data_IF_795461184109
#
_entry.id   IF_795461184109
#
_cell.length_a   1.000
_cell.length_b   1.000
_cell.length_c   1.000
_cell.angle_alpha   90.00
_cell.angle_beta   90.00
_cell.angle_gamma   90.00
#
_symmetry.space_group_name_H-M   'P 1'
#
loop_
_entity.id
_entity.type
_entity.pdbx_description
1 polymer ?
#
# COMPACT_ATOMS: atom_id res chain seq x y z
N UNK A 1 31.38 11.39 -32.43
CA UNK A 1 29.74 11.28 -32.13
C UNK A 1 29.59 11.09 -30.94
N UNK A 2 30.31 10.23 -30.14
CA UNK A 2 29.85 9.78 -28.34
C UNK A 2 29.61 11.08 -27.75
N UNK A 3 31.02 12.02 -27.22
CA UNK A 3 31.31 13.04 -26.76
C UNK A 3 30.30 14.39 -27.04
N UNK A 4 29.92 14.43 -28.26
CA UNK A 4 28.41 15.22 -28.53
C UNK A 4 27.28 14.81 -28.11
N UNK A 5 26.93 14.00 -27.87
CA UNK A 5 25.93 13.28 -27.86
C UNK A 5 25.60 13.35 -26.29
N UNK A 6 26.76 13.00 -25.52
CA UNK A 6 26.67 12.93 -24.29
C UNK A 6 26.55 13.95 -23.56
N UNK A 7 26.96 15.59 -24.45
CA UNK A 7 26.75 16.62 -23.99
C UNK A 7 25.67 17.03 -24.26
N UNK A 8 24.67 16.64 -25.12
CA UNK A 8 23.75 17.12 -25.42
C UNK A 8 22.64 16.41 -24.42
N UNK A 9 22.77 15.25 -23.82
CA UNK A 9 21.94 14.65 -22.86
C UNK A 9 22.24 15.50 -21.26
N UNK A 10 23.31 16.06 -21.29
CA UNK A 10 23.73 16.83 -19.92
C UNK A 10 22.74 18.07 -19.86
N UNK A 11 22.60 18.70 -21.25
CA UNK A 11 22.33 19.90 -21.63
C UNK A 11 20.79 19.93 -21.25
N UNK A 12 20.24 18.81 -21.99
CA UNK A 12 18.49 18.39 -21.71
C UNK A 12 18.10 18.13 -20.39
N UNK A 13 19.34 17.57 -19.47
CA UNK A 13 19.10 17.12 -18.40
C UNK A 13 18.83 18.41 -17.14
N UNK A 14 19.86 19.78 -17.50
CA UNK A 14 20.50 20.46 -16.43
C UNK A 14 19.27 21.65 -17.22
N UNK A 15 18.52 21.66 -18.44
CA UNK A 15 17.38 22.21 -19.09
C UNK A 15 15.87 21.76 -18.14
N UNK A 16 16.15 20.72 -18.02
CA UNK A 16 15.04 20.12 -17.51
C UNK A 16 15.02 20.50 -15.51
N UNK A 17 16.07 20.11 -15.61
CA UNK A 17 16.02 20.82 -14.26
C UNK A 17 15.91 21.57 -13.69
N UNK A 18 16.47 23.29 -14.52
CA UNK A 18 16.19 24.27 -14.17
C UNK A 18 14.34 24.89 -14.26
N UNK A 19 13.70 23.77 -14.97
CA UNK A 19 12.38 23.76 -14.74
C UNK A 19 11.54 23.82 -13.72
N UNK A 20 10.30 24.98 -13.26
CA UNK A 20 9.13 24.76 -12.56
C UNK A 20 8.82 23.41 -13.05
N UNK A 21 7.76 22.74 -12.00
CA UNK A 21 6.89 21.61 -12.02
C UNK A 21 5.85 21.57 -11.55
N UNK A 22 4.30 21.19 -11.69
CA UNK A 22 3.37 21.81 -10.72
C UNK A 22 3.61 20.40 -9.79
N UNK A 23 2.79 20.66 -8.90
CA UNK A 23 2.91 19.67 -7.30
C UNK A 23 1.36 19.83 -7.09
N UNK A 24 0.94 18.96 -7.34
CA UNK A 24 -0.43 18.86 -6.68
C UNK A 24 -0.58 18.85 -5.13
N UNK A 25 -1.03 19.41 -4.19
CA UNK A 25 -1.04 19.38 -2.71
C UNK A 25 -2.43 19.12 -2.17
N UNK A 26 -2.82 18.07 -1.56
CA UNK A 26 -4.62 18.29 -1.06
C UNK A 26 -5.10 17.00 -1.05
N UNK A 27 -6.12 16.82 -0.60
CA UNK A 27 -7.49 16.33 -0.24
C UNK A 27 -8.35 15.95 -0.56
N UNK A 28 -9.89 15.38 -1.43
CA UNK A 28 -10.70 15.51 -1.40
C UNK A 28 -11.42 16.65 -1.82
N UNK A 29 -11.27 17.14 -2.86
CA UNK A 29 -11.72 18.12 -3.63
C UNK A 29 -10.84 19.29 -3.45
N UNK A 30 -10.25 19.59 -2.71
CA UNK A 30 -9.63 20.83 -1.51
C UNK A 30 -8.28 20.18 -2.37
N UNK A 31 -7.45 20.74 -3.54
CA UNK A 31 -6.41 20.47 -3.90
C UNK A 31 -5.74 21.42 -4.36
N UNK A 32 -4.56 21.90 -3.96
CA UNK A 32 -3.58 23.13 -4.74
C UNK A 32 -2.62 22.25 -5.49
N UNK A 33 -2.51 23.71 -6.52
CA UNK A 33 -1.18 23.69 -7.41
C UNK A 33 -0.34 24.46 -6.83
N UNK A 34 1.18 23.54 -6.68
CA UNK A 34 2.26 24.59 -6.16
C UNK A 34 2.99 24.78 -7.57
N UNK A 35 3.90 25.86 -7.81
CA UNK A 35 5.27 25.57 -8.88
C UNK A 35 6.45 25.60 -7.62
N UNK A 36 6.98 23.97 -7.92
CA UNK A 36 8.54 23.88 -7.63
C UNK A 36 8.98 23.28 -8.31
N UNK A 37 10.71 24.06 -8.39
CA UNK A 37 11.82 23.61 -9.17
C UNK A 37 12.04 21.73 -9.29
N UNK A 38 11.99 21.69 -10.78
CA UNK A 38 12.19 20.17 -11.01
C UNK A 38 13.17 19.32 -9.91
N UNK A 39 14.27 20.34 -9.41
CA UNK A 39 15.37 19.40 -8.80
C UNK A 39 14.93 19.42 -7.73
N UNK A 40 14.05 20.46 -7.08
CA UNK A 40 13.45 19.81 -5.54
C UNK A 40 12.59 18.62 -5.73
N UNK A 41 11.57 18.48 -7.11
CA UNK A 41 11.15 17.39 -7.00
C UNK A 41 12.00 16.15 -6.83
N UNK A 42 12.82 15.84 -7.86
CA UNK A 42 13.91 15.09 -7.80
C UNK A 42 14.51 14.74 -6.53
N UNK A 43 14.61 15.67 -5.83
CA UNK A 43 15.72 15.74 -4.43
C UNK A 43 14.63 15.14 -3.52
N UNK A 44 13.42 15.18 -3.29
CA UNK A 44 12.16 15.11 -2.79
C UNK A 44 11.83 13.47 -2.52
N UNK A 45 11.48 13.00 -3.56
CA UNK A 45 11.55 11.73 -4.27
C UNK A 45 12.66 10.86 -4.14
N UNK A 46 13.87 11.02 -4.20
CA UNK A 46 15.17 10.39 -3.82
C UNK A 46 15.16 9.97 -1.59
N UNK A 47 14.99 11.17 -1.50
CA UNK A 47 14.64 11.25 0.40
C UNK A 47 13.98 10.47 0.79
N UNK A 48 12.63 10.82 -0.03
CA UNK A 48 11.32 9.67 0.58
C UNK A 48 11.85 8.23 0.31
N UNK A 49 12.56 7.86 -0.80
CA UNK A 49 13.05 6.64 -1.16
C UNK A 49 13.73 6.00 -0.29
N UNK A 50 14.90 7.02 0.43
CA UNK A 50 15.83 6.53 1.34
C UNK A 50 15.18 6.42 2.62
N UNK A 51 14.21 7.37 2.93
CA UNK A 51 13.59 7.65 4.40
C UNK A 51 12.61 6.15 4.40
N UNK A 52 12.05 5.63 3.16
CA UNK A 52 11.11 4.46 3.26
C UNK A 52 12.10 3.40 3.59
N UNK A 53 13.16 3.20 2.53
CA UNK A 53 14.40 2.03 2.59
C UNK A 53 14.63 2.20 4.03
N UNK A 54 15.24 3.07 4.71
CA UNK A 54 15.60 2.92 6.46
C UNK A 54 14.74 2.25 7.09
N UNK A 55 13.55 2.83 6.75
CA UNK A 55 12.10 2.40 7.78
C UNK A 55 11.92 1.43 7.58
N UNK A 56 12.03 0.42 6.70
CA UNK A 56 11.70 -0.97 6.36
C UNK A 56 12.95 -1.94 7.03
N UNK A 57 14.11 -1.40 6.63
CA UNK A 57 15.26 -1.96 7.05
C UNK A 57 14.86 -1.85 8.53
N UNK A 58 14.92 -0.96 9.23
CA UNK A 58 14.78 -0.99 10.84
C UNK A 58 13.57 -1.54 11.14
N UNK A 59 12.22 -1.69 10.59
CA UNK A 59 11.30 -2.40 11.27
C UNK A 59 11.76 -4.09 11.12
N UNK A 60 12.28 -4.50 10.13
CA UNK A 60 12.87 -6.25 9.82
C UNK A 60 14.17 -6.35 10.18
N UNK A 61 14.60 -6.19 10.68
CA UNK A 61 16.38 -5.84 11.07
C UNK A 61 16.64 -7.41 11.27
N UNK A 62 15.64 -8.15 12.17
CA UNK A 62 15.84 -9.53 12.76
C UNK A 62 14.98 -10.36 12.15
N UNK A 63 14.41 -10.07 10.82
CA UNK A 63 13.74 -11.24 9.93
C UNK A 63 14.29 -11.14 8.50
N UNK A 64 14.86 -12.29 7.67
CA UNK A 64 14.33 -12.30 6.20
C UNK A 64 13.34 -12.76 5.25
N UNK A 65 12.19 -13.79 6.51
CA UNK A 65 11.02 -14.45 5.89
C UNK A 65 10.26 -13.52 5.39
N UNK A 66 9.78 -12.88 4.19
CA UNK A 66 8.57 -12.43 4.10
C UNK A 66 7.40 -12.51 4.23
N UNK A 67 7.11 -13.00 5.15
CA UNK A 67 5.22 -13.25 5.78
C UNK A 67 6.16 -12.41 6.92
N UNK A 68 6.74 -12.85 7.73
CA UNK A 68 7.37 -11.89 9.07
C UNK A 68 7.42 -10.32 8.52
N UNK A 69 7.97 -9.97 7.49
CA UNK A 69 7.99 -8.62 6.88
C UNK A 69 6.79 -8.32 6.66
N UNK A 70 6.13 -8.77 6.22
CA UNK A 70 4.08 -8.72 6.39
C UNK A 70 3.61 -8.23 7.36
N UNK A 71 3.92 -8.54 8.58
CA UNK A 71 3.62 -8.80 9.59
C UNK A 71 3.91 -7.58 10.59
N UNK A 72 5.31 -7.28 10.21
CA UNK A 72 6.26 -6.47 11.54
C UNK A 72 5.82 -5.06 11.06
N UNK A 73 5.36 -4.95 9.18
CA UNK A 73 5.71 -3.82 8.60
C UNK A 73 3.83 -3.28 9.05
N UNK A 74 2.67 -4.23 8.67
CA UNK A 74 1.36 -4.13 9.66
C UNK A 74 1.28 -3.74 10.75
N UNK A 75 1.94 -4.41 11.78
CA UNK A 75 2.13 -3.92 12.90
C UNK A 75 2.36 -2.86 13.62
N UNK A 76 3.77 -2.81 13.17
CA UNK A 76 4.69 -1.24 12.89
C UNK A 76 3.39 0.51 12.61
N UNK A 77 2.82 -0.12 11.74
CA UNK A 77 1.93 0.64 11.11
C UNK A 77 0.72 0.88 12.10
N UNK A 78 -0.04 0.14 12.59
CA UNK A 78 -1.07 -0.22 13.10
C UNK A 78 -0.46 0.52 14.97
N UNK A 79 -0.10 0.09 15.21
CA UNK A 79 1.25 0.75 16.82
C UNK A 79 1.13 2.28 16.64
N UNK A 80 1.73 2.43 15.19
CA UNK A 80 1.98 4.03 14.92
C UNK A 80 1.63 5.07 14.32
N UNK A 81 0.85 4.52 13.89
CA UNK A 81 -0.73 5.59 13.12
C UNK A 81 -1.79 5.60 13.76
N UNK A 82 -2.62 6.46 13.63
CA UNK A 82 -3.54 6.45 14.96
C UNK A 82 -4.59 7.09 13.36
N UNK A 83 -6.19 6.15 13.92
CA UNK A 83 -7.45 6.58 12.89
C UNK A 83 -7.74 7.78 13.42
N UNK A 84 -7.91 8.40 12.25
CA UNK A 84 -8.27 10.07 12.32
C UNK A 84 -9.17 9.99 13.43
N UNK A 85 -9.71 11.03 13.61
CA UNK A 85 -11.49 11.34 14.61
C UNK A 85 -12.09 12.15 13.71
N UNK A 86 -13.41 12.03 14.00
CA UNK A 86 -14.49 12.86 13.17
C UNK A 86 -14.37 13.96 12.36
N UNK A 87 -13.36 14.91 13.50
CA UNK A 87 -13.90 16.44 13.28
C UNK A 87 -11.82 16.69 12.63
N UNK A 88 -11.01 15.75 12.25
CA UNK A 88 -10.04 16.39 11.93
C UNK A 88 -9.63 16.71 10.65
N UNK A 89 -9.02 17.68 10.08
CA UNK A 89 -8.79 17.71 8.75
C UNK A 89 -7.62 17.29 8.43
N UNK A 90 -8.01 16.49 7.23
CA UNK A 90 -6.43 15.53 6.01
C UNK A 90 -6.11 16.77 5.08
N UNK A 91 -4.91 17.53 4.97
CA UNK A 91 -4.58 18.59 3.79
C UNK A 91 -3.39 17.51 3.02
N UNK A 92 -2.80 16.28 3.42
CA UNK A 92 -2.32 15.64 2.67
C UNK A 92 -1.92 14.29 2.82
N UNK A 93 -2.03 13.50 1.49
CA UNK A 93 -2.25 12.29 1.59
C UNK A 93 -1.24 11.64 1.07
N UNK A 94 0.14 11.82 0.62
CA UNK A 94 1.21 11.58 0.40
C UNK A 94 1.84 10.31 1.47
N UNK A 95 1.79 9.11 1.11
CA UNK A 95 2.36 7.82 1.62
C UNK A 95 3.79 8.24 3.07
N UNK A 96 4.61 9.12 2.61
CA UNK A 96 5.57 9.73 3.82
C UNK A 96 5.03 10.87 4.79
N UNK A 97 4.00 11.51 4.44
CA UNK A 97 3.48 12.72 4.84
C UNK A 97 2.42 11.97 6.08
N UNK A 98 1.87 11.08 5.72
CA UNK A 98 1.04 9.96 6.66
C UNK A 98 1.75 9.81 7.59
N UNK A 99 3.21 9.24 7.25
CA UNK A 99 4.02 8.17 8.09
C UNK A 99 4.48 8.96 9.27
N UNK A 100 4.70 10.48 8.82
CA UNK A 100 5.03 11.57 9.75
C UNK A 100 4.13 11.77 10.38
N UNK A 101 2.93 12.34 10.01
CA UNK A 101 1.98 12.79 10.95
C UNK A 101 1.33 11.82 11.71
N UNK A 102 1.73 10.21 11.73
CA UNK A 102 0.71 9.61 12.79
C UNK A 102 -0.69 9.60 12.59
N UNK A 103 -1.42 9.43 11.51
CA UNK A 103 -2.73 9.56 11.66
C UNK A 103 -3.07 9.46 10.31
N UNK A 104 -4.18 8.79 10.03
CA UNK A 104 -4.67 8.44 8.14
C UNK A 104 -5.88 7.73 8.63
N UNK A 105 -6.45 7.73 7.06
CA UNK A 105 -7.73 7.59 7.09
C UNK A 105 -7.78 5.78 6.29
N UNK A 106 -8.92 5.08 6.59
CA UNK A 106 -9.03 3.77 6.11
C UNK A 106 -8.09 3.50 4.57
N UNK A 107 -8.12 4.43 3.94
CA UNK A 107 -7.57 4.13 2.43
C UNK A 107 -5.91 4.48 2.51
N UNK A 108 -5.59 5.82 3.40
CA UNK A 108 -4.12 5.77 3.87
C UNK A 108 -3.44 4.69 4.27
N UNK A 109 -4.30 3.97 5.18
CA UNK A 109 -3.73 2.91 5.83
C UNK A 109 -2.76 2.42 4.78
N UNK A 110 -3.93 1.56 3.64
CA UNK A 110 -3.55 0.71 2.94
C UNK A 110 -2.31 1.28 1.83
N UNK A 111 -2.19 2.20 1.65
CA UNK A 111 -1.63 3.21 0.70
C UNK A 111 -0.27 3.46 1.25
N UNK A 112 -0.06 3.05 2.66
CA UNK A 112 1.59 3.07 3.30
C UNK A 112 1.79 1.95 3.54
N UNK A 113 0.82 1.37 3.94
CA UNK A 113 1.32 -0.47 3.77
C UNK A 113 1.92 -1.22 2.67
N UNK A 114 0.92 -0.62 1.82
CA UNK A 114 1.21 -1.18 0.14
C UNK A 114 2.57 -0.52 -0.32
N UNK A 115 3.02 0.79 0.04
CA UNK A 115 4.06 1.12 0.06
C UNK A 115 5.63 0.66 -0.03
N UNK A 116 5.49 0.29 1.92
CA UNK A 116 5.86 -0.18 2.66
C UNK A 116 6.74 -1.18 2.30
N UNK A 117 5.64 -2.47 2.59
CA UNK A 117 5.89 -3.54 1.55
C UNK A 117 6.82 -3.56 0.46
N UNK A 118 6.08 -2.83 -0.65
CA UNK A 118 7.59 -2.78 -1.83
C UNK A 118 8.57 -2.13 -1.56
N UNK A 119 8.73 -1.76 -0.92
CA UNK A 119 10.25 -0.88 0.15
C UNK A 119 11.11 -2.14 0.67
N UNK A 120 10.11 -3.13 0.90
CA UNK A 120 10.73 -4.51 2.00
C UNK A 120 11.04 -5.72 0.64
N UNK A 121 10.60 -5.45 -0.55
CA UNK A 121 10.91 -6.25 -1.56
C UNK A 121 9.70 -7.24 -2.16
N UNK A 122 8.79 -6.26 -1.03
CA UNK A 122 7.34 -7.82 -1.31
C UNK A 122 6.50 -6.91 -2.42
N UNK A 123 5.54 -7.61 -3.52
CA UNK A 123 4.82 -7.13 -4.73
C UNK A 123 4.23 -6.68 -4.04
N UNK A 124 2.91 -5.45 -3.81
CA UNK A 124 2.15 -5.00 -3.48
C UNK A 124 0.99 -3.73 -3.95
N UNK A 125 -0.28 -3.85 -4.15
CA UNK A 125 -0.71 -2.63 -4.27
C UNK A 125 -2.08 -2.43 -3.04
N UNK A 126 -3.02 -1.68 -3.67
CA UNK A 126 -4.08 -1.67 -2.96
C UNK A 126 -4.91 -1.29 -3.59
N UNK A 127 -6.15 -1.66 -2.88
CA UNK A 127 -8.01 -1.03 -3.44
C UNK A 127 -8.83 -0.76 -2.62
N UNK A 128 -9.57 0.61 -2.99
CA UNK A 128 -10.61 0.78 -2.20
C UNK A 128 -11.77 0.46 -2.71
N UNK A 129 -12.10 0.29 -3.75
CA UNK A 129 -13.22 -0.35 -3.75
C UNK A 129 -13.40 -2.10 -4.38
N UNK A 130 -14.34 -2.57 -4.03
CA UNK A 130 -14.29 -3.69 -4.42
C UNK A 130 -16.21 -3.79 -4.98
N UNK A 131 -16.51 -4.07 -6.07
CA UNK A 131 -17.79 -4.01 -6.49
C UNK A 131 -18.34 -2.82 -5.96
N UNK A 132 -19.45 -2.80 -4.96
CA UNK A 132 -20.49 -2.17 -4.32
C UNK A 132 -19.46 -2.04 -3.50
N UNK A 133 -18.76 -2.86 -2.63
CA UNK A 133 -18.15 -1.79 -1.28
C UNK A 133 -16.97 -1.13 -1.38
N UNK A 134 -17.14 -0.16 -0.48
CA UNK A 134 -16.26 0.84 -0.19
C UNK A 134 -15.29 0.15 1.07
N UNK A 135 -14.09 -0.68 0.68
CA UNK A 135 -13.30 -1.28 1.88
C UNK A 135 -11.91 -1.40 1.37
N UNK A 136 -11.14 -0.52 1.63
CA UNK A 136 -9.47 -0.03 1.06
C UNK A 136 -8.92 -1.62 1.52
N UNK A 137 -8.56 -2.43 0.81
CA UNK A 137 -7.76 -3.36 1.04
C UNK A 137 -6.26 -2.95 0.93
N UNK A 138 -5.54 -3.99 0.95
CA UNK A 138 -4.32 -4.03 0.78
C UNK A 138 -3.76 -5.60 0.44
N UNK A 139 -3.41 -5.79 -1.08
CA UNK A 139 -2.94 -7.00 -1.85
C UNK A 139 -1.24 -7.46 -1.70
N UNK A 140 -0.74 -8.48 -1.46
CA UNK A 140 0.59 -8.59 -1.80
C UNK A 140 1.23 -10.04 -1.45
N UNK A 141 2.01 -10.25 -2.69
CA UNK A 141 2.33 -11.84 -3.09
C UNK A 141 4.05 -11.90 -1.82
N UNK A 142 4.37 -12.97 -1.21
CA UNK A 142 5.19 -13.40 -0.52
C UNK A 142 5.80 -14.35 -1.59
N UNK A 143 5.07 -15.74 -1.86
CA UNK A 143 5.30 -16.26 -3.47
C UNK A 143 5.02 -15.88 -4.62
N UNK A 144 5.75 -16.30 -5.50
CA UNK A 144 5.49 -16.02 -6.79
C UNK A 144 4.28 -16.18 -7.25
N UNK A 145 3.40 -15.28 -7.76
CA UNK A 145 1.97 -14.92 -8.42
C UNK A 145 0.96 -15.38 -7.47
N UNK A 146 1.35 -15.78 -6.16
CA UNK A 146 0.81 -15.94 -4.81
C UNK A 146 0.41 -14.41 -4.54
N UNK A 147 -1.17 -14.11 -4.28
CA UNK A 147 -1.85 -12.83 -3.41
C UNK A 147 -2.80 -13.25 -2.26
N UNK A 148 -2.57 -12.62 -1.32
CA UNK A 148 -2.87 -12.67 -0.07
C UNK A 148 -3.52 -11.54 0.38
N UNK A 149 -4.25 -11.16 1.08
CA UNK A 149 -4.78 -9.92 1.65
C UNK A 149 -4.77 -9.79 3.14
N UNK A 150 -4.62 -7.75 3.81
CA UNK A 150 -4.86 -7.87 4.85
C UNK A 150 -5.45 -6.55 4.88
N UNK A 151 -6.45 -6.13 5.72
CA UNK A 151 -7.01 -5.05 5.98
C UNK A 151 -6.18 -4.52 7.35
N UNK A 152 -5.61 -3.36 6.76
CA UNK A 152 -4.44 -3.09 7.93
C UNK A 152 -5.48 -1.96 8.27
N UNK A 153 -6.24 -1.12 8.53
CA UNK A 153 -7.08 -0.20 9.06
C UNK A 153 -7.68 -1.30 10.36
N UNK A 154 -8.28 -2.07 9.94
CA UNK A 154 -9.09 -3.14 11.22
C UNK A 154 -7.91 -4.38 11.86
N UNK A 155 -6.25 -4.42 11.18
CA UNK A 155 -5.21 -5.09 11.24
C UNK A 155 -5.58 -6.40 11.20
N UNK A 156 -6.87 -7.31 9.96
CA UNK A 156 -7.21 -7.92 10.37
C UNK A 156 -6.31 -9.07 8.88
N UNK A 157 -6.02 -10.13 9.31
CA UNK A 157 -5.42 -10.40 8.02
C UNK A 157 -5.94 -11.95 8.29
N UNK A 158 -5.52 -13.03 7.05
CA UNK A 158 -6.50 -14.48 7.05
C UNK A 158 -5.28 -15.40 6.77
N UNK A 159 -5.37 -16.19 7.50
CA UNK A 159 -4.29 -17.33 7.38
C UNK A 159 -5.68 -19.06 7.15
N UNK A 160 -4.77 -19.57 6.26
CA UNK A 160 -5.08 -21.28 6.17
C UNK A 160 -5.20 -21.99 7.39
N UNK A 161 -5.62 -23.55 7.42
CA UNK A 161 -5.63 -24.16 8.32
C UNK A 161 -4.03 -24.87 8.84
N UNK A 162 -3.23 -24.44 7.51
CA UNK A 162 -1.84 -24.64 8.06
C UNK A 162 -0.74 -23.31 8.86
N UNK A 163 -1.65 -22.26 9.01
CA UNK A 163 -1.27 -20.94 9.52
C UNK A 163 -0.42 -20.31 8.71
N UNK A 164 -0.10 -20.24 7.49
CA UNK A 164 0.19 -19.76 6.04
C UNK A 164 -1.13 -18.55 5.51
N UNK A 165 0.05 -17.88 5.36
CA UNK A 165 -0.96 -16.89 4.63
C UNK A 165 -2.25 -17.28 3.26
N UNK A 166 -3.76 -17.12 3.47
CA UNK A 166 -4.06 -17.26 2.73
C UNK A 166 -4.32 -16.53 1.20
N UNK A 167 -4.44 -17.36 0.67
CA UNK A 167 -3.92 -16.92 -1.03
C UNK A 167 -5.55 -16.91 -1.64
N UNK A 168 -5.73 -15.73 -2.54
CA UNK A 168 -7.11 -16.03 -3.49
C UNK A 168 -7.52 -17.06 -4.03
N UNK A 169 -6.30 -18.19 -4.64
CA UNK A 169 -6.89 -18.88 -5.46
C UNK A 169 -7.19 -20.53 -4.23
N UNK A 170 -6.92 -20.01 -3.14
CA UNK A 170 -7.51 -20.80 -2.29
C UNK A 170 -9.37 -21.19 -2.38
N UNK A 171 -9.64 -21.81 -2.76
CA UNK A 171 -11.22 -22.30 -2.85
C UNK A 171 -11.86 -21.38 -1.94
N UNK A 172 -12.88 -20.80 -2.48
CA UNK A 172 -13.62 -19.59 -1.98
C UNK A 172 -14.30 -20.30 -1.10
N UNK A 173 -14.30 -21.19 -0.65
CA UNK A 173 -15.49 -21.95 0.13
C UNK A 173 -14.52 -22.73 1.45
N UNK A 174 -13.52 -22.25 1.54
CA UNK A 174 -12.64 -22.64 2.75
C UNK A 174 -12.64 -22.25 3.53
N UNK A 175 -12.56 -23.08 5.11
CA UNK A 175 -12.89 -22.16 6.39
C UNK A 175 -11.40 -21.15 6.28
N UNK A 176 -11.19 -19.89 6.00
CA UNK A 176 -10.89 -19.05 6.37
C UNK A 176 -10.22 -18.46 7.93
N UNK A 177 -9.28 -18.82 8.63
CA UNK A 177 -8.94 -17.88 10.03
C UNK A 177 -8.74 -17.06 10.05
N UNK A 178 -9.60 -15.90 11.03
CA UNK A 178 -9.06 -14.47 10.94
C UNK A 178 -8.54 -14.21 11.88
N UNK A 179 -7.17 -13.30 11.67
CA UNK A 179 -6.42 -13.12 12.79
C UNK A 179 -6.50 -11.46 13.31
N UNK A 180 -6.12 -10.98 13.91
CA UNK A 180 -5.59 -9.30 14.26
C UNK A 180 -4.21 -9.45 14.75
N UNK A 181 -4.11 -8.41 13.87
CA UNK A 181 -2.28 -7.96 14.48
C UNK A 181 -1.50 -8.34 15.85
N UNK A 182 -2.18 -7.90 16.96
CA UNK A 182 -2.32 -7.72 18.20
C UNK A 182 -3.04 -8.60 19.27
N UNK A 183 -4.12 -8.96 19.06
CA UNK A 183 -5.03 -9.44 19.57
C UNK A 183 -4.68 -11.73 19.06
N UNK A 184 -4.61 -11.48 18.06
CA UNK A 184 -4.15 -12.95 17.64
C UNK A 184 -5.28 -13.40 17.16
N UNK A 185 -5.95 -14.66 17.01
CA UNK A 185 -7.19 -15.35 16.45
C UNK A 185 -8.71 -14.43 16.80
N UNK A 186 -9.20 -13.91 16.11
CA UNK A 186 -10.74 -13.24 16.28
C UNK A 186 -11.59 -14.17 16.59
N UNK A 187 -12.06 -14.48 17.43
CA UNK A 187 -13.40 -14.70 18.20
C UNK A 187 -14.38 -13.61 18.58
N UNK A 188 -15.49 -14.55 19.17
CA UNK A 188 -16.59 -13.38 19.87
C UNK A 188 -16.43 -12.44 21.03
N UNK A 189 -15.14 -13.22 21.50
CA UNK A 189 -14.99 -12.34 22.98
C UNK A 189 -13.86 -11.39 22.57
N UNK A 190 -12.95 -11.13 21.85
CA UNK A 190 -11.93 -10.28 21.72
C UNK A 190 -12.37 -9.74 19.86
N UNK A 191 -13.43 -9.31 19.05
CA UNK A 191 -13.96 -8.86 18.26
C UNK A 191 -13.94 -7.27 18.33
N UNK A 192 -15.18 -7.36 19.61
CA UNK A 192 -15.52 -5.69 19.81
C UNK A 192 -14.21 -5.17 20.74
N UNK A 193 -13.25 -5.28 20.44
CA UNK A 193 -11.84 -4.40 21.08
C UNK A 193 -11.58 -4.11 19.78
N UNK A 194 -11.83 -5.26 18.66
CA UNK A 194 -10.79 -4.80 17.12
C UNK A 194 -11.94 -3.85 16.84
N UNK A 195 -13.47 -3.96 16.68
CA UNK A 195 -14.46 -3.24 15.31
C UNK A 195 -15.20 -2.24 16.78
N UNK A 196 -14.26 -1.38 17.15
CA UNK A 196 -15.35 -0.49 18.45
C UNK A 196 -15.91 0.47 17.43
N UNK A 197 -15.72 1.05 16.68
CA UNK A 197 -15.95 1.46 15.71
C UNK A 197 -17.86 1.29 15.49
N UNK A 198 -18.12 0.15 15.94
CA UNK A 198 -19.80 -0.35 15.67
C UNK A 198 -19.91 -0.51 14.01
N UNK A 199 -19.17 -0.97 13.44
CA UNK A 199 -18.77 -0.96 11.71
C UNK A 199 -20.18 -2.36 12.03
N UNK A 200 -19.89 -3.42 12.68
CA UNK A 200 -20.42 -4.49 12.97
C UNK A 200 -21.22 -4.85 14.32
N UNK A 201 -22.86 -5.51 14.04
CA UNK A 201 -23.41 -5.26 15.47
C UNK A 201 -23.28 -7.03 15.69
N UNK A 202 -22.84 -8.11 14.81
CA UNK A 202 -22.49 -8.98 15.50
C UNK A 202 -20.80 -9.72 15.18
N UNK A 203 -20.46 -10.78 15.91
CA UNK A 203 -19.39 -11.20 15.70
C UNK A 203 -19.66 -12.43 13.85
N UNK A 204 -20.56 -12.74 13.66
CA UNK A 204 -20.98 -13.58 12.59
C UNK A 204 -21.42 -12.23 11.48
N UNK A 205 -22.06 -11.36 11.87
CA UNK A 205 -22.26 -9.77 10.78
C UNK A 205 -21.02 -9.39 10.06
N UNK A 206 -19.45 -9.60 11.24
CA UNK A 206 -18.60 -9.52 10.82
C UNK A 206 -17.35 -10.40 10.01
N UNK A 207 -17.88 -11.73 10.12
CA UNK A 207 -17.72 -12.97 9.36
C UNK A 207 -18.08 -12.95 8.17
N UNK A 208 -19.51 -12.86 7.95
CA UNK A 208 -19.85 -12.60 6.92
C UNK A 208 -19.73 -11.50 5.88
N UNK A 209 -19.52 -10.36 6.48
CA UNK A 209 -19.19 -9.02 5.35
C UNK A 209 -17.24 -9.49 4.79
N UNK A 210 -16.64 -10.40 6.00
CA UNK A 210 -15.54 -10.90 5.30
C UNK A 210 -15.34 -11.63 4.40
N UNK A 211 -16.38 -12.84 4.77
CA UNK A 211 -16.81 -14.05 3.73
C UNK A 211 -17.09 -13.11 2.69
N UNK A 212 -18.04 -12.57 2.23
CA UNK A 212 -18.78 -11.82 1.21
C UNK A 212 -17.29 -11.07 0.66
N UNK A 213 -16.75 -10.37 0.96
CA UNK A 213 -15.46 -9.66 0.77
C UNK A 213 -14.50 -10.28 0.01
N UNK A 214 -14.41 -11.46 0.31
CA UNK A 214 -12.80 -12.42 -0.11
C UNK A 214 -13.75 -12.82 -1.36
N UNK A 215 -14.95 -13.60 -1.49
CA UNK A 215 -15.74 -13.96 -2.17
C UNK A 215 -16.02 -12.73 -4.26
N UNK A 216 -15.30 -11.53 -3.65
CA UNK A 216 -15.88 -10.62 -5.07
C UNK A 216 -14.76 -10.19 -5.17
N UNK A 217 -13.17 -10.94 -4.29
CA UNK A 217 -12.08 -10.45 -4.76
C UNK A 217 -11.44 -11.27 -6.31
N UNK A 218 -10.70 -10.46 -7.10
CA UNK A 218 -10.32 -11.02 -8.15
C UNK A 218 -9.26 -12.33 -7.68
N UNK A 219 -9.46 -13.39 -8.84
CA UNK A 219 -8.26 -14.58 -8.57
C UNK A 219 -6.74 -14.21 -8.98
N UNK A 220 -6.13 -14.48 -8.62
CA UNK A 220 -4.36 -14.56 -8.60
C UNK A 220 -4.36 -14.63 -10.32
N UNK A 221 -4.93 -15.29 -10.79
CA UNK A 221 -4.83 -15.41 -12.22
C UNK A 221 -5.24 -14.09 -13.29
N UNK A 222 -6.30 -13.05 -12.57
CA UNK A 222 -6.78 -12.28 -13.07
C UNK A 222 -5.85 -10.92 -12.46
N UNK A 223 -5.42 -10.63 -11.63
CA UNK A 223 -4.55 -9.94 -11.29
C UNK A 223 -2.83 -10.26 -12.12
N UNK A 224 -2.41 -11.46 -11.89
CA UNK A 224 -1.45 -11.70 -13.16
C UNK A 224 -1.57 -11.39 -14.28
N UNK A 225 -2.53 -11.63 -15.10
CA UNK A 225 -3.03 -11.18 -15.79
C UNK A 225 -2.91 -9.95 -16.76
N UNK A 226 -3.33 -9.02 -15.56
CA UNK A 226 -4.03 -7.55 -15.72
C UNK A 226 -2.76 -6.87 -15.33
N UNK A 227 -1.84 -7.03 -14.58
CA UNK A 227 -0.70 -6.36 -14.10
C UNK A 227 -1.38 -5.39 -13.15
N UNK A 228 -2.43 -5.50 -12.63
CA UNK A 228 -3.27 -4.39 -11.99
C UNK A 228 -1.89 -3.79 -10.85
N UNK A 229 -0.70 -4.23 -10.33
CA UNK A 229 -0.36 -4.03 -9.27
C UNK A 229 0.94 -3.22 -10.18
N UNK A 230 0.99 -3.09 -11.01
CA UNK A 230 2.24 -2.32 -12.05
C UNK A 230 1.83 -1.56 -13.27
N UNK A 231 0.38 -1.78 -13.72
CA UNK A 231 -0.41 -0.64 -14.52
C UNK A 231 -1.75 -0.11 -14.18
N UNK A 232 -2.04 -0.94 -13.54
CA UNK A 232 -3.36 -0.49 -13.30
C UNK A 232 -4.14 0.65 -11.87
N UNK A 233 -5.25 1.01 -11.57
CA UNK A 233 -5.07 1.89 -10.30
C UNK A 233 -4.15 1.43 -9.07
N UNK A 234 -3.79 0.12 -8.60
CA UNK A 234 -2.82 0.08 -7.96
C UNK A 234 -1.21 0.38 -7.72
N UNK A 235 -1.01 0.57 -9.26
CA UNK A 235 0.25 1.02 -9.67
C UNK A 235 1.05 1.86 -9.17
N UNK A 236 0.28 2.93 -7.75
CA UNK A 236 0.90 3.65 -6.96
C UNK A 236 1.81 3.82 -6.35
N UNK A 237 1.60 2.16 -5.69
CA UNK A 237 2.49 2.10 -4.68
C UNK A 237 3.72 1.54 -5.23
N UNK A 238 3.30 0.82 -6.40
CA UNK A 238 4.99 0.19 -7.25
C UNK A 238 5.93 1.56 -7.80
N UNK A 239 5.35 2.42 -8.34
CA UNK A 239 6.00 3.58 -9.00
C UNK A 239 6.49 4.54 -7.55
N UNK A 240 6.46 4.47 -6.77
CA UNK A 240 7.09 5.29 -5.10
C UNK A 240 8.93 4.58 -5.45
N UNK A 241 9.40 3.54 -5.85
CA UNK A 241 10.39 3.12 -6.69
C UNK A 241 10.99 4.28 -7.35
N UNK A 242 12.65 4.47 -7.68
CA UNK A 242 12.98 5.15 -8.42
C UNK A 242 12.90 4.29 -9.93
N UNK A 243 13.44 3.16 -9.71
CA UNK A 243 13.65 2.21 -10.57
C UNK A 243 12.24 1.72 -10.75
N UNK A 244 11.56 1.47 -10.28
CA UNK A 244 9.79 1.13 -10.86
C UNK A 244 9.14 2.44 -11.57
N UNK A 245 9.34 3.41 -11.03
CA UNK A 245 9.18 4.84 -11.87
C UNK A 245 9.38 4.90 -12.82
N UNK A 246 10.93 4.69 -13.32
CA UNK A 246 11.55 4.88 -14.48
C UNK A 246 11.12 4.09 -15.66
N UNK A 247 10.87 2.70 -15.05
CA UNK A 247 10.86 1.67 -16.30
C UNK A 247 9.11 1.87 -16.31
N UNK A 248 8.13 2.34 -15.49
CA UNK A 248 6.46 2.54 -15.64
C UNK A 248 6.39 3.45 -16.88
N UNK A 249 7.49 4.68 -16.50
CA UNK A 249 7.60 5.78 -17.51
C UNK A 249 8.21 5.22 -19.02
N UNK A 250 9.15 4.68 -19.01
CA UNK A 250 9.47 4.29 -20.21
C UNK A 250 8.19 3.36 -21.23
N UNK A 251 7.65 2.11 -20.43
CA UNK A 251 6.59 1.94 -20.99
C UNK A 251 5.60 2.54 -21.24
N UNK A 252 5.41 3.45 -20.67
CA UNK A 252 4.40 4.15 -21.19
C UNK A 252 4.62 5.16 -22.90
N UNK A 253 5.99 5.59 -22.65
CA UNK A 253 6.41 6.05 -24.02
C UNK A 253 6.64 5.34 -25.67
N UNK A 254 6.15 4.01 -24.96
CA UNK A 254 6.71 2.78 -25.78
C UNK A 254 5.25 1.99 -26.40
N UNK A 255 4.29 2.38 -25.57
CA UNK A 255 2.58 1.70 -25.87
C UNK A 255 2.00 3.11 -26.33
#
# INVERSE_FOLDING_TARGET
>A
MKKIIFLFFIILIVFFLGRDGIRYVGTNYIVTEQSIPNTQKVFEFFDRSFKYKRLTKSINADTTNKDDKVLNISKWIYKNVKKIKKNEIIIDNHPWTIIERGIATDDQYSDILSVLLIYADIESFFYNRLNSIWHPITFFSTTKKKWSILDPYYGVYFLDSSLNFSTLDQDKNKDFIMYHLILGKINENNFRSIFSDKKFDSFDGMKNYYFNLLNDLPTNQSINSTHIYKRGKGSRSYIQKPLHRFLHKLHMLTN
#
